data_IF_248440571521
#
_entry.id   IF_248440571521
#
_cell.length_a   1.000
_cell.length_b   1.000
_cell.length_c   1.000
_cell.angle_alpha   90.00
_cell.angle_beta   90.00
_cell.angle_gamma   90.00
#
_symmetry.space_group_name_H-M   'P 1'
#
loop_
_entity.id
_entity.type
_entity.pdbx_description
1 polymer ?
#
# COMPACT_ATOMS: atom_id res chain seq x y z
N UNK A 1 -8.72 4.13 -12.15
CA UNK A 1 -8.61 3.11 -13.76
C UNK A 1 -9.89 1.92 -13.65
N UNK A 2 -10.29 1.70 -15.04
CA UNK A 2 -11.02 0.19 -15.20
C UNK A 2 -10.55 0.09 -16.62
N UNK A 3 -11.32 -1.04 -16.86
CA UNK A 3 -10.44 -2.03 -17.82
C UNK A 3 -11.33 -1.74 -19.34
N UNK A 4 -12.80 -1.80 -18.86
CA UNK A 4 -13.89 -1.86 -19.87
C UNK A 4 -14.44 -0.57 -20.41
N UNK A 5 -13.85 -0.08 -21.50
CA UNK A 5 -14.37 1.26 -22.61
C UNK A 5 -16.28 1.43 -22.06
N UNK A 6 -16.85 0.60 -22.02
CA UNK A 6 -18.34 1.17 -21.67
C UNK A 6 -18.72 1.48 -20.21
N UNK A 7 -17.97 1.13 -19.29
CA UNK A 7 -17.88 1.28 -17.89
C UNK A 7 -16.81 2.54 -17.59
N UNK A 8 -16.00 2.98 -18.64
CA UNK A 8 -15.37 4.26 -18.65
C UNK A 8 -16.69 5.33 -18.75
N UNK A 9 -17.39 5.08 -19.70
CA UNK A 9 -18.63 6.46 -20.12
C UNK A 9 -19.62 6.47 -18.93
N UNK A 10 -19.82 4.55 -18.63
CA UNK A 10 -21.02 4.78 -17.36
C UNK A 10 -20.50 5.79 -16.07
N UNK A 11 -19.64 5.61 -15.71
CA UNK A 11 -18.46 5.96 -14.42
C UNK A 11 -18.63 7.63 -15.32
N UNK A 12 -18.20 8.17 -16.29
CA UNK A 12 -17.96 9.59 -16.36
C UNK A 12 -19.04 10.47 -16.29
N UNK A 13 -20.18 9.61 -16.90
CA UNK A 13 -21.34 10.25 -16.77
C UNK A 13 -22.18 10.46 -15.32
N UNK A 14 -22.00 9.13 -14.57
CA UNK A 14 -22.40 9.34 -13.09
C UNK A 14 -21.23 10.45 -12.25
N UNK A 15 -20.14 10.77 -12.94
CA UNK A 15 -18.95 11.71 -12.47
C UNK A 15 -19.42 13.23 -12.65
N UNK A 16 -20.08 12.94 -13.92
CA UNK A 16 -20.64 14.61 -14.12
C UNK A 16 -21.62 14.74 -13.77
N UNK A 17 -22.60 13.88 -13.51
CA UNK A 17 -23.74 14.74 -12.47
C UNK A 17 -23.27 14.89 -11.26
N UNK A 18 -22.66 13.98 -10.80
CA UNK A 18 -22.02 14.18 -9.19
C UNK A 18 -21.41 15.63 -9.02
N UNK A 19 -20.55 16.03 -10.15
CA UNK A 19 -19.51 17.34 -10.15
C UNK A 19 -20.59 18.62 -10.03
N UNK A 20 -21.95 18.37 -11.20
CA UNK A 20 -22.58 19.00 -11.25
C UNK A 20 -24.00 19.52 -10.13
N UNK A 21 -24.21 18.38 -9.49
CA UNK A 21 -24.84 18.69 -8.18
C UNK A 21 -23.62 19.03 -7.35
N UNK A 22 -22.75 18.78 -7.12
CA UNK A 22 -22.17 19.54 -6.24
C UNK A 22 -21.40 20.99 -6.21
N UNK A 23 -21.20 21.46 -7.73
CA UNK A 23 -21.61 22.85 -8.07
C UNK A 23 -22.40 23.57 -7.45
N UNK A 24 -23.83 22.78 -7.77
CA UNK A 24 -24.74 23.67 -7.43
C UNK A 24 -25.05 24.02 -6.01
N UNK A 25 -24.63 23.06 -5.30
CA UNK A 25 -24.76 23.15 -3.69
C UNK A 25 -23.46 24.09 -3.20
N UNK A 26 -22.57 24.47 -3.92
CA UNK A 26 -21.10 25.28 -3.25
C UNK A 26 -22.00 26.44 -3.71
N UNK A 27 -22.26 26.69 -5.08
CA UNK A 27 -22.51 27.99 -5.79
C UNK A 27 -23.91 28.66 -4.76
N UNK A 28 -24.67 27.83 -3.84
CA UNK A 28 -25.87 28.53 -3.17
C UNK A 28 -24.95 28.64 -1.23
N UNK A 29 -23.94 28.45 -1.49
CA UNK A 29 -23.13 28.30 0.00
C UNK A 29 -21.88 28.41 0.12
N UNK A 30 -21.35 28.86 -1.02
CA UNK A 30 -20.11 29.86 -1.06
C UNK A 30 -19.82 30.33 -0.56
N UNK A 31 -20.79 31.44 0.05
CA UNK A 31 -20.90 33.10 0.65
C UNK A 31 -21.12 33.22 1.61
N UNK A 32 -21.82 32.15 1.94
CA UNK A 32 -22.43 31.92 3.49
C UNK A 32 -21.57 31.59 4.90
N UNK A 33 -21.62 31.56 6.21
CA UNK A 33 -20.93 31.44 7.27
C UNK A 33 -20.92 29.88 7.41
N UNK A 34 -20.19 29.56 7.62
CA UNK A 34 -19.54 27.90 7.65
C UNK A 34 -20.80 27.32 8.63
N UNK A 35 -21.94 27.81 9.45
CA UNK A 35 -22.93 27.20 10.08
C UNK A 35 -24.07 26.58 8.86
N UNK A 36 -23.87 27.87 8.02
CA UNK A 36 -24.70 27.83 7.01
C UNK A 36 -24.60 26.82 5.76
N UNK A 37 -23.20 26.91 5.50
CA UNK A 37 -22.72 25.87 4.70
C UNK A 37 -22.70 24.27 5.41
N UNK A 38 -22.28 24.08 6.47
CA UNK A 38 -22.54 22.91 7.01
C UNK A 38 -23.93 22.50 6.93
N UNK A 39 -25.11 23.18 6.94
CA UNK A 39 -26.31 22.49 6.64
C UNK A 39 -26.57 21.57 5.37
N UNK A 40 -25.90 22.08 5.05
CA UNK A 40 -25.82 21.17 3.23
C UNK A 40 -25.05 19.49 3.71
N UNK A 41 -26.01 18.95 2.98
CA UNK A 41 -24.78 17.21 2.84
C UNK A 41 -23.58 17.54 2.29
N UNK A 42 -23.38 17.98 0.92
CA UNK A 42 -22.37 17.62 0.24
C UNK A 42 -21.27 18.69 0.74
N UNK A 43 -21.71 20.08 1.23
CA UNK A 43 -20.32 20.86 1.51
C UNK A 43 -20.18 20.47 3.35
N UNK A 44 -20.77 19.80 3.58
CA UNK A 44 -20.81 19.06 5.05
C UNK A 44 -19.80 18.36 4.80
N UNK A 45 -19.95 17.27 4.03
CA UNK A 45 -19.28 16.20 3.35
C UNK A 45 -17.51 16.45 3.03
N UNK A 46 -17.44 18.12 2.16
CA UNK A 46 -16.03 18.51 1.59
C UNK A 46 -15.21 19.06 3.42
N UNK A 47 -16.16 19.60 4.09
CA UNK A 47 -15.39 19.75 5.58
C UNK A 47 -14.96 19.16 6.49
N UNK A 48 -15.80 17.87 6.52
CA UNK A 48 -15.83 16.54 7.18
C UNK A 48 -14.43 15.88 6.71
N UNK A 49 -14.04 16.18 5.59
CA UNK A 49 -13.11 15.66 4.49
C UNK A 49 -11.76 16.44 4.51
N UNK A 50 -11.60 17.43 4.73
CA UNK A 50 -10.88 18.50 5.20
C UNK A 50 -10.13 18.42 6.43
N UNK A 51 -10.88 18.29 7.64
CA UNK A 51 -11.20 17.97 9.21
C UNK A 51 -10.89 16.79 9.90
N UNK A 52 -11.49 16.02 9.36
CA UNK A 52 -11.52 14.66 9.70
C UNK A 52 -11.04 13.29 9.42
N UNK A 53 -10.59 13.63 7.60
CA UNK A 53 -10.73 12.22 7.27
C UNK A 53 -8.79 12.19 6.89
N UNK A 54 -8.21 12.68 6.68
CA UNK A 54 -6.63 12.35 5.70
C UNK A 54 -6.07 13.80 5.73
N UNK A 55 -6.76 14.99 5.65
CA UNK A 55 -5.95 16.37 4.83
C UNK A 55 -4.98 16.75 6.80
N UNK A 56 -5.52 16.43 7.84
CA UNK A 56 -5.02 16.73 8.96
C UNK A 56 -3.79 15.77 9.72
N UNK A 57 -4.08 15.16 9.56
CA UNK A 57 -2.91 13.70 9.69
C UNK A 57 -2.30 13.22 9.26
N UNK A 58 -2.10 13.30 7.87
CA UNK A 58 -0.42 13.39 6.99
C UNK A 58 -0.12 14.24 7.03
N UNK A 59 -0.64 16.00 6.91
CA UNK A 59 0.19 17.21 7.86
C UNK A 59 1.16 17.05 8.59
N UNK A 60 1.00 16.42 9.66
CA UNK A 60 1.55 15.79 10.75
C UNK A 60 2.88 14.65 10.62
N UNK A 61 2.33 13.78 9.58
CA UNK A 61 3.82 12.29 9.18
C UNK A 61 4.23 13.01 8.14
N UNK A 62 3.75 14.05 7.44
CA UNK A 62 4.55 14.54 6.31
C UNK A 62 5.59 15.86 6.35
N UNK A 63 5.71 16.26 7.84
CA UNK A 63 5.98 17.71 8.21
C UNK A 63 7.57 17.36 8.35
N UNK A 64 7.87 16.15 8.84
CA UNK A 64 9.70 16.29 8.52
C UNK A 64 10.05 16.12 6.94
N UNK A 65 9.43 16.31 5.99
CA UNK A 65 9.37 16.69 4.31
C UNK A 65 9.68 17.79 4.14
N UNK A 66 8.46 18.26 4.63
CA UNK A 66 7.69 19.36 3.80
C UNK A 66 7.75 20.78 4.82
N UNK A 67 9.01 21.95 5.11
CA UNK A 67 8.97 22.69 4.96
C UNK A 67 8.06 23.48 5.40
N UNK A 68 6.70 23.81 6.29
CA UNK A 68 6.07 24.98 5.99
C UNK A 68 5.35 25.05 5.14
N UNK A 69 4.00 24.14 5.30
CA UNK A 69 2.43 24.17 5.23
C UNK A 69 2.04 24.89 6.61
N UNK A 70 1.86 26.13 6.25
CA UNK A 70 0.88 26.93 7.37
C UNK A 70 -0.28 26.45 7.59
N UNK A 71 -1.09 25.63 8.10
CA UNK A 71 -2.37 25.36 8.10
C UNK A 71 -3.33 26.54 7.49
N UNK A 72 -3.41 26.14 6.34
CA UNK A 72 -4.54 26.77 5.77
C UNK A 72 -6.16 26.86 6.17
N UNK A 73 -6.42 28.06 6.88
CA UNK A 73 -7.97 27.52 7.14
C UNK A 73 -9.22 27.47 6.40
N UNK A 74 -9.71 26.87 6.80
CA UNK A 74 -11.57 25.99 6.05
C UNK A 74 -12.00 27.59 5.37
N UNK A 75 -12.07 28.68 5.57
CA UNK A 75 -12.73 29.84 5.27
C UNK A 75 -12.28 30.54 3.88
N UNK A 76 -10.73 30.01 4.05
CA UNK A 76 -9.70 30.47 2.59
C UNK A 76 -10.35 29.18 1.69
N UNK A 77 -10.35 28.28 2.05
CA UNK A 77 -10.68 26.50 1.24
C UNK A 77 -12.15 27.33 0.21
N UNK A 78 -12.94 27.81 1.44
CA UNK A 78 -14.68 27.38 0.92
C UNK A 78 -14.90 28.78 0.09
N UNK A 79 -13.74 30.17 0.41
CA UNK A 79 -13.92 30.73 -0.66
C UNK A 79 -13.60 30.86 -2.72
N UNK A 80 -12.26 29.63 -2.57
CA UNK A 80 -12.34 29.29 -3.55
C UNK A 80 -13.05 28.29 -4.12
N UNK A 81 -13.80 27.38 -3.51
CA UNK A 81 -13.86 26.15 -4.18
C UNK A 81 -15.23 26.01 -5.10
N UNK A 82 -15.66 27.16 -5.40
CA UNK A 82 -16.88 27.70 -6.51
C UNK A 82 -16.05 27.91 -7.57
N UNK A 83 -15.25 28.68 -7.39
CA UNK A 83 -14.09 28.91 -8.89
C UNK A 83 -13.36 27.73 -8.96
N UNK A 84 -12.96 27.01 -8.13
CA UNK A 84 -11.94 25.60 -8.46
C UNK A 84 -13.20 24.69 -8.91
N UNK A 85 -14.31 24.57 -8.31
CA UNK A 85 -14.89 22.97 -8.81
C UNK A 85 -15.29 23.67 -10.30
N UNK A 86 -15.71 24.96 -10.77
CA UNK A 86 -16.38 25.42 -11.63
C UNK A 86 -15.44 24.96 -12.79
N UNK A 87 -14.12 24.85 -12.91
CA UNK A 87 -13.01 24.71 -14.00
C UNK A 87 -12.58 22.94 -14.29
N UNK A 88 -13.51 22.33 -13.49
CA UNK A 88 -13.44 20.34 -13.43
C UNK A 88 -13.76 20.18 -15.07
N UNK A 89 -12.80 19.39 -15.36
CA UNK A 89 -13.39 18.85 -16.60
C UNK A 89 -13.06 17.06 -16.07
N UNK A 90 -13.97 16.74 -16.81
CA UNK A 90 -14.18 14.92 -16.73
C UNK A 90 -13.31 14.92 -18.27
N UNK A 91 -12.59 14.14 -18.56
CA UNK A 91 -11.99 13.14 -19.92
C UNK A 91 -11.84 11.74 -19.34
N UNK A 92 -12.54 11.23 -20.49
CA UNK A 92 -11.87 9.64 -20.78
C UNK A 92 -11.25 9.55 -21.63
N UNK A 93 -9.79 8.70 -20.95
CA UNK A 93 -8.66 8.83 -21.96
C UNK A 93 -8.58 7.26 -22.20
N UNK A 94 -8.67 6.92 -23.27
CA UNK A 94 -8.69 5.70 -24.08
C UNK A 94 -8.08 5.47 -25.77
N UNK A 95 -8.19 4.19 -25.81
CA UNK A 95 -7.13 4.34 -27.33
C UNK A 95 -8.55 4.48 -28.69
N UNK A 96 -9.74 4.30 -27.90
CA UNK A 96 -10.94 5.19 -29.39
C UNK A 96 -10.83 6.68 -29.43
N UNK A 97 -10.05 7.51 -28.77
CA UNK A 97 -9.58 8.40 -29.09
C UNK A 97 -8.50 9.12 -29.91
N UNK A 98 -8.69 9.58 -31.20
CA UNK A 98 -7.25 10.05 -31.64
C UNK A 98 -7.26 11.14 -32.30
N UNK A 99 -5.63 11.41 -32.32
CA UNK A 99 -5.99 12.89 -33.50
C UNK A 99 -6.30 13.87 -32.12
N UNK A 100 -6.92 14.89 -32.31
CA UNK A 100 -6.89 16.04 -31.97
C UNK A 100 -8.36 15.84 -30.48
N UNK A 101 -8.73 14.80 -30.40
CA UNK A 101 -9.45 13.97 -29.40
C UNK A 101 -9.13 13.62 -28.05
N UNK A 102 -7.52 13.57 -28.41
CA UNK A 102 -6.62 12.87 -27.21
C UNK A 102 -6.35 14.05 -26.28
N UNK A 103 -5.81 13.62 -24.62
CA UNK A 103 -5.93 14.71 -23.72
C UNK A 103 -4.35 15.09 -24.04
N UNK A 104 -4.47 16.64 -23.46
CA UNK A 104 -3.20 17.55 -24.36
C UNK A 104 -3.38 18.40 -23.46
N UNK A 105 -1.80 18.21 -22.46
CA UNK A 105 -1.78 19.45 -22.29
C UNK A 105 -1.59 20.79 -22.20
N UNK A 106 -0.86 21.23 -23.10
CA UNK A 106 -1.08 22.82 -24.13
C UNK A 106 -2.99 22.90 -24.21
N UNK A 107 -3.53 22.25 -23.74
CA UNK A 107 -5.38 23.20 -23.57
C UNK A 107 -5.34 23.48 -22.16
N UNK A 108 -4.15 23.48 -21.57
CA UNK A 108 -4.84 23.75 -20.40
C UNK A 108 -3.47 24.50 -19.78
N UNK A 109 -2.48 24.94 -20.25
CA UNK A 109 -1.21 25.95 -20.43
C UNK A 109 -1.39 27.59 -19.26
N UNK A 110 -2.88 27.99 -20.05
CA UNK A 110 -3.25 29.11 -19.37
C UNK A 110 -4.08 28.85 -18.09
N UNK A 111 -4.76 28.15 -17.89
CA UNK A 111 -5.96 28.13 -16.98
C UNK A 111 -5.48 27.05 -15.73
N UNK A 112 -4.05 26.20 -15.97
CA UNK A 112 -3.93 24.64 -15.60
C UNK A 112 -4.94 23.82 -15.76
N UNK A 113 -4.64 22.63 -15.60
CA UNK A 113 -5.37 21.41 -15.49
C UNK A 113 -6.24 20.68 -14.13
N UNK A 114 -7.63 21.33 -14.24
CA UNK A 114 -8.59 20.27 -12.73
C UNK A 114 -9.33 19.34 -14.12
N UNK A 115 -8.20 18.23 -13.88
CA UNK A 115 -9.40 17.37 -14.82
C UNK A 115 -9.20 15.99 -13.64
N UNK A 116 -10.43 15.52 -13.93
CA UNK A 116 -10.89 13.93 -13.60
C UNK A 116 -10.56 12.92 -14.74
N UNK A 117 -9.26 12.11 -14.69
CA UNK A 117 -9.31 11.16 -15.78
C UNK A 117 -10.02 10.01 -15.51
N UNK A 118 -10.44 9.46 -16.44
CA UNK A 118 -11.61 8.72 -16.45
C UNK A 118 -10.21 7.46 -17.46
N UNK A 119 -9.80 6.25 -17.74
CA UNK A 119 -9.02 5.37 -18.43
C UNK A 119 -8.78 3.87 -18.20
N UNK A 120 -8.35 3.36 -18.49
CA UNK A 120 -8.11 1.74 -18.46
C UNK A 120 -6.31 1.59 -18.87
N UNK A 121 -6.06 0.81 -19.67
CA UNK A 121 -4.79 0.85 -20.24
C UNK A 121 -3.51 1.91 -20.23
N UNK A 122 -4.53 2.94 -20.80
CA UNK A 122 -3.58 4.30 -21.79
C UNK A 122 -2.75 4.99 -20.43
N UNK A 123 -4.20 5.17 -19.21
CA UNK A 123 -3.21 5.65 -17.28
C UNK A 123 -2.06 4.87 -17.57
N UNK A 124 -1.89 3.75 -17.47
CA UNK A 124 -1.05 3.26 -17.00
C UNK A 124 0.26 2.76 -17.79
N UNK A 125 0.34 3.01 -19.43
CA UNK A 125 1.40 3.07 -19.94
C UNK A 125 1.38 4.16 -21.10
N UNK A 126 1.71 4.92 -21.17
CA UNK A 126 2.78 6.03 -22.11
C UNK A 126 2.08 7.44 -21.92
N UNK A 127 1.11 7.74 -20.72
CA UNK A 127 0.82 9.05 -20.46
C UNK A 127 1.33 9.32 -19.07
N UNK A 128 1.67 10.79 -18.90
CA UNK A 128 2.32 10.78 -17.61
C UNK A 128 1.50 11.64 -17.53
N UNK A 129 1.13 11.54 -16.28
CA UNK A 129 -0.27 12.17 -15.30
C UNK A 129 0.61 13.61 -14.26
N UNK A 130 0.65 14.79 -14.74
CA UNK A 130 1.70 15.47 -14.55
C UNK A 130 0.30 16.52 -13.02
N UNK A 131 1.01 16.53 -11.99
CA UNK A 131 0.00 17.03 -11.33
C UNK A 131 -0.87 16.06 -10.33
N UNK A 132 -0.90 15.16 -10.40
CA UNK A 132 -1.46 13.46 -10.06
C UNK A 132 -1.94 13.91 -8.39
N UNK A 133 -2.77 14.17 -8.25
CA UNK A 133 -3.20 14.14 -6.45
C UNK A 133 -3.92 13.12 -6.19
N UNK A 134 -5.09 12.70 -6.59
CA UNK A 134 -6.05 11.55 -6.33
C UNK A 134 -5.88 10.75 -7.55
N UNK A 135 -5.53 9.46 -6.78
CA UNK A 135 -6.25 8.39 -7.77
C UNK A 135 -6.94 7.30 -7.16
N UNK A 136 -7.66 6.62 -7.76
CA UNK A 136 -8.99 5.61 -7.43
C UNK A 136 -8.54 4.29 -8.57
N UNK A 137 -7.96 3.21 -8.00
CA UNK A 137 -7.80 2.28 -8.44
C UNK A 137 -8.64 1.27 -8.32
N UNK A 138 -9.60 1.04 -9.20
CA UNK A 138 -10.98 -0.29 -8.93
C UNK A 138 -9.82 -1.45 -9.56
N UNK A 139 -9.35 -1.78 -10.52
CA UNK A 139 -8.54 -2.64 -11.50
C UNK A 139 -7.62 -3.36 -10.64
N UNK A 140 -8.04 -4.92 -10.59
CA UNK A 140 -6.65 -6.01 -10.28
C UNK A 140 -6.12 -6.41 -11.42
N UNK A 141 -5.03 -6.36 -10.85
CA UNK A 141 -3.60 -7.48 -11.99
C UNK A 141 -3.19 -9.23 -11.57
N UNK A 142 -3.34 -9.72 -12.44
CA UNK A 142 -3.01 -11.16 -11.66
C UNK A 142 -1.28 -11.48 -12.12
N UNK A 143 -0.60 -10.39 -12.48
CA UNK A 143 0.96 -10.83 -12.29
C UNK A 143 1.88 -9.46 -12.03
N UNK A 144 3.09 -9.66 -11.28
CA UNK A 144 3.58 -8.48 -10.20
C UNK A 144 4.39 -7.54 -11.56
N UNK A 145 4.66 -7.84 -12.44
CA UNK A 145 5.46 -6.95 -13.64
C UNK A 145 4.08 -6.08 -13.71
N UNK A 146 2.80 -6.23 -14.21
CA UNK A 146 1.62 -5.85 -14.69
C UNK A 146 1.35 -4.65 -13.34
N UNK A 147 1.05 -5.09 -12.12
CA UNK A 147 1.02 -4.27 -10.78
C UNK A 147 2.48 -3.18 -11.03
N UNK A 148 3.28 -3.25 -11.08
CA UNK A 148 4.41 -2.42 -10.86
C UNK A 148 4.33 -1.66 -12.01
N UNK A 149 3.92 -2.11 -13.07
CA UNK A 149 3.76 -1.26 -14.28
C UNK A 149 2.51 -0.39 -14.40
N UNK A 150 1.50 -0.12 -13.56
CA UNK A 150 0.57 0.43 -13.39
C UNK A 150 0.81 1.49 -11.82
N UNK A 151 1.96 1.63 -11.53
CA UNK A 151 2.00 1.95 -10.33
C UNK A 151 3.00 3.90 -11.08
N UNK A 152 3.09 3.72 -12.06
CA UNK A 152 4.01 5.10 -12.86
C UNK A 152 3.84 6.33 -12.58
N UNK A 153 2.67 6.37 -12.11
CA UNK A 153 1.92 7.90 -11.92
C UNK A 153 2.08 8.14 -10.79
N UNK A 154 2.57 6.79 -9.37
CA UNK A 154 2.66 7.47 -7.90
C UNK A 154 4.36 7.45 -7.71
N UNK A 155 4.96 8.19 -8.44
CA UNK A 155 6.02 8.72 -8.30
C UNK A 155 6.44 9.55 -7.21
N UNK A 156 7.56 10.07 -7.22
CA UNK A 156 7.91 11.35 -6.67
C UNK A 156 7.10 12.71 -6.94
N UNK A 157 6.41 13.39 -6.11
CA UNK A 157 6.12 14.23 -5.89
C UNK A 157 6.12 15.46 -5.33
N UNK A 158 7.20 16.22 -5.19
CA UNK A 158 8.22 17.16 -4.71
C UNK A 158 6.97 18.43 -3.90
N UNK A 159 7.06 19.12 -3.15
CA UNK A 159 5.56 19.93 -2.49
C UNK A 159 4.65 19.95 -2.77
N UNK A 160 3.90 18.85 -2.82
CA UNK A 160 2.40 18.31 -2.49
C UNK A 160 2.26 16.76 -2.26
N UNK A 161 3.51 16.16 -1.48
CA UNK A 161 3.00 14.64 -1.11
C UNK A 161 2.09 14.43 0.04
N UNK A 162 2.16 15.61 0.70
CA UNK A 162 0.92 15.44 1.28
C UNK A 162 -0.72 15.55 1.13
N UNK A 163 -0.97 15.67 -0.03
CA UNK A 163 -2.17 15.47 -0.51
C UNK A 163 -1.93 14.20 -1.41
N UNK A 164 -0.89 13.63 -2.02
CA UNK A 164 -1.56 12.64 -2.55
C UNK A 164 -2.17 11.52 -1.93
N UNK A 165 -3.20 10.76 -2.85
CA UNK A 165 -4.13 9.94 -2.08
C UNK A 165 -4.12 8.50 -3.37
N UNK A 166 -4.39 7.53 -2.27
CA UNK A 166 -4.62 6.08 -3.75
C UNK A 166 -5.76 5.67 -2.68
N UNK A 167 -6.95 5.67 -3.52
CA UNK A 167 -7.90 4.78 -3.07
C UNK A 167 -7.87 3.23 -3.78
N UNK A 168 -7.63 2.20 -3.13
CA UNK A 168 -8.10 0.83 -3.71
C UNK A 168 -8.59 -0.15 -2.44
N UNK A 169 -8.85 -1.25 -3.09
CA UNK A 169 -9.30 -2.29 -2.53
C UNK A 169 -8.49 -2.65 -1.73
N UNK A 170 -8.63 -3.93 -0.17
CA UNK A 170 -7.54 -4.12 0.10
C UNK A 170 -7.36 -5.35 -0.48
N UNK A 171 -7.87 -5.69 -1.08
CA UNK A 171 -6.85 -6.73 -1.77
C UNK A 171 -6.19 -6.50 -2.62
N UNK A 172 -6.50 -5.57 -3.38
CA UNK A 172 -5.13 -4.63 -4.00
C UNK A 172 -3.88 -3.87 -2.73
N UNK A 173 -4.14 -3.77 -1.98
CA UNK A 173 -3.40 -3.14 -0.78
C UNK A 173 -2.28 -4.45 -0.82
N UNK A 174 -3.11 -5.65 -0.20
CA UNK A 174 -1.96 -6.96 0.11
C UNK A 174 -1.52 -7.69 -1.28
N UNK A 175 -2.34 -6.95 -2.29
CA UNK A 175 -0.96 -7.51 -3.55
C UNK A 175 -0.30 -6.80 -4.06
N UNK A 176 -0.33 -5.37 -3.72
CA UNK A 176 0.89 -4.82 -3.91
C UNK A 176 2.23 -4.47 -2.53
N UNK A 177 1.40 -5.39 -1.16
CA UNK A 177 2.59 -5.60 -0.31
C UNK A 177 3.34 -6.69 -0.54
N UNK A 178 3.06 -7.93 -1.42
CA UNK A 178 3.46 -9.16 -1.35
C UNK A 178 4.16 -8.56 -2.94
N UNK A 179 4.29 -7.55 -3.78
CA UNK A 179 4.90 -7.41 -4.65
C UNK A 179 6.53 -6.40 -3.80
N UNK A 180 5.98 -5.80 -3.47
CA UNK A 180 6.95 -4.92 -2.63
C UNK A 180 8.13 -5.74 -1.77
N UNK A 181 7.53 -6.86 -0.93
CA UNK A 181 8.13 -8.07 -0.57
C UNK A 181 9.17 -8.73 -1.25
N UNK A 182 8.48 -8.90 -2.56
CA UNK A 182 9.49 -9.60 -3.09
C UNK A 182 10.47 -9.07 -4.05
N UNK A 183 10.56 -7.54 -4.24
CA UNK A 183 11.21 -6.67 -5.04
C UNK A 183 12.15 -6.75 -3.75
N UNK A 184 11.89 -6.56 -2.51
CA UNK A 184 12.94 -6.04 -1.35
C UNK A 184 14.21 -7.47 -1.40
N UNK A 185 13.40 -8.58 -1.48
CA UNK A 185 14.00 -10.02 -1.47
C UNK A 185 14.71 -10.09 -2.55
N UNK A 186 14.53 -9.52 -3.95
CA UNK A 186 15.46 -9.67 -4.65
C UNK A 186 16.94 -8.26 -5.03
N UNK A 187 16.24 -7.24 -4.49
CA UNK A 187 17.32 -6.17 -3.96
C UNK A 187 18.25 -6.89 -3.50
N UNK A 188 18.28 -7.47 -1.92
CA UNK A 188 18.83 -7.91 -0.97
C UNK A 188 19.62 -9.38 -1.90
N UNK A 189 19.16 -10.29 -2.68
CA UNK A 189 19.80 -11.13 -3.42
C UNK A 189 21.18 -10.21 -4.25
N UNK A 190 20.72 -9.38 -4.95
CA UNK A 190 21.50 -8.92 -5.62
C UNK A 190 22.58 -8.10 -5.50
N UNK A 191 22.08 -7.71 -4.25
CA UNK A 191 23.89 -7.08 -2.94
C UNK A 191 24.13 -7.84 -2.37
N UNK A 192 23.99 -9.30 -2.64
CA UNK A 192 24.76 -10.73 -2.02
C UNK A 192 25.89 -10.77 -3.28
N UNK A 193 24.99 -11.12 -4.76
CA UNK A 193 25.42 -11.21 -5.69
C UNK A 193 26.89 -10.66 -6.11
N UNK A 194 26.29 -9.41 -5.87
CA UNK A 194 27.30 -8.16 -6.17
C UNK A 194 28.80 -8.48 -4.82
N UNK A 195 28.54 -8.78 -4.03
CA UNK A 195 29.80 -9.07 -2.39
C UNK A 195 30.39 -10.09 -3.25
N UNK A 196 29.60 -11.15 -3.79
CA UNK A 196 30.87 -12.32 -4.54
C UNK A 196 30.93 -12.31 -5.64
N UNK A 197 30.83 -10.98 -6.39
CA UNK A 197 31.78 -10.71 -7.67
C UNK A 197 30.96 -11.65 -8.31
N UNK A 198 29.69 -12.06 -8.58
CA UNK A 198 28.82 -12.84 -9.26
C UNK A 198 27.89 -12.35 -10.32
N UNK A 199 27.91 -12.70 -11.57
CA UNK A 199 26.42 -11.95 -12.54
C UNK A 199 25.21 -13.17 -12.47
N UNK A 200 24.19 -12.40 -12.62
CA UNK A 200 22.56 -12.65 -12.25
C UNK A 200 22.57 -14.44 -13.15
N UNK A 201 23.21 -15.06 -13.88
CA UNK A 201 23.01 -15.74 -15.02
C UNK A 201 23.85 -16.96 -13.85
N UNK A 202 25.46 -16.34 -13.14
CA UNK A 202 25.84 -17.66 -12.20
C UNK A 202 25.22 -17.42 -10.87
N UNK A 203 25.03 -16.61 -10.73
CA UNK A 203 23.89 -16.39 -9.41
C UNK A 203 22.75 -17.02 -8.95
N UNK A 204 21.46 -17.41 -10.27
CA UNK A 204 20.53 -18.17 -10.25
C UNK A 204 19.82 -16.90 -9.53
N UNK A 205 19.52 -15.87 -9.83
CA UNK A 205 18.14 -15.29 -8.59
C UNK A 205 16.95 -15.30 -9.00
N UNK A 206 15.91 -15.33 -7.83
CA UNK A 206 14.81 -16.14 -7.44
C UNK A 206 13.88 -14.92 -7.00
N UNK A 207 12.65 -15.22 -7.41
CA UNK A 207 11.57 -13.96 -7.74
C UNK A 207 10.36 -14.78 -6.29
N UNK A 208 10.00 -14.40 -5.16
CA UNK A 208 9.47 -15.06 -4.20
C UNK A 208 7.93 -14.54 -5.09
N UNK A 209 7.04 -15.98 -5.21
CA UNK A 209 5.87 -16.09 -5.36
C UNK A 209 4.56 -15.50 -3.99
N UNK A 210 3.61 -15.06 -4.52
CA UNK A 210 2.83 -14.82 -3.34
C UNK A 210 2.29 -16.08 -2.83
N UNK A 211 2.33 -15.56 -1.29
CA UNK A 211 1.86 -16.51 -0.36
C UNK A 211 0.19 -16.77 -0.77
N UNK A 212 -0.26 -18.32 -0.22
CA UNK A 212 -1.01 -18.81 -0.82
C UNK A 212 -2.61 -17.71 0.10
N UNK A 213 -1.97 -17.39 1.09
CA UNK A 213 -3.26 -16.79 2.12
C UNK A 213 -3.55 -15.05 1.43
N UNK A 214 -2.96 -15.03 -0.03
CA UNK A 214 -3.74 -14.41 -0.34
C UNK A 214 -4.96 -14.93 -1.07
N UNK A 215 -6.26 -13.51 -1.06
CA UNK A 215 -7.20 -13.91 -1.82
C UNK A 215 -7.20 -14.30 -3.16
N UNK A 216 -6.40 -13.70 -4.15
CA UNK A 216 -5.80 -14.06 -5.43
C UNK A 216 -4.30 -14.55 -5.40
N UNK A 217 -4.12 -15.13 -6.16
CA UNK A 217 -2.86 -16.16 -6.30
C UNK A 217 -2.31 -15.03 -7.44
N UNK A 218 -0.78 -13.75 -7.34
CA UNK A 218 -0.40 -13.42 -8.42
C UNK A 218 0.59 -14.21 -9.04
N UNK A 219 0.68 -14.01 -9.73
CA UNK A 219 1.81 -14.89 -10.92
C UNK A 219 2.78 -13.83 -10.78
N UNK A 220 4.04 -14.35 -10.66
CA UNK A 220 5.59 -13.15 -10.71
C UNK A 220 5.69 -13.01 -11.95
N UNK A 221 5.39 -13.21 -12.85
CA UNK A 221 5.19 -12.76 -14.48
C UNK A 221 4.40 -13.44 -15.40
N UNK A 222 3.80 -12.50 -16.65
CA UNK A 222 3.18 -12.85 -17.35
C UNK A 222 2.91 -14.62 -17.79
N UNK A 223 1.85 -15.39 -18.16
CA UNK A 223 2.12 -17.18 -18.24
C UNK A 223 2.66 -17.43 -19.60
N UNK A 224 2.93 -16.51 -20.39
CA UNK A 224 3.95 -16.45 -21.41
C UNK A 224 5.44 -16.82 -20.92
N UNK A 225 6.05 -15.99 -20.46
CA UNK A 225 7.00 -15.84 -19.69
C UNK A 225 7.46 -16.64 -18.58
N UNK A 226 6.04 -16.79 -18.39
CA UNK A 226 6.30 -18.53 -17.15
C UNK A 226 6.94 -19.61 -17.45
N UNK A 227 6.60 -19.77 -19.11
CA UNK A 227 7.73 -21.26 -19.39
C UNK A 227 9.29 -20.90 -19.71
N UNK A 228 9.72 -20.14 -19.72
CA UNK A 228 11.00 -20.22 -19.48
C UNK A 228 11.45 -20.26 -17.62
N UNK A 229 10.80 -20.14 -16.61
CA UNK A 229 11.03 -20.26 -15.02
C UNK A 229 10.91 -21.65 -14.95
N UNK A 230 12.17 -21.87 -14.00
CA UNK A 230 11.33 -23.05 -12.78
C UNK A 230 11.13 -22.55 -11.31
N UNK A 231 10.18 -23.71 -10.75
CA UNK A 231 8.99 -23.10 -9.53
C UNK A 231 10.57 -24.20 -8.59
N UNK A 232 11.30 -23.30 -8.13
CA UNK A 232 12.15 -24.04 -6.59
C UNK A 232 11.50 -23.76 -5.39
N UNK A 233 11.39 -24.84 -4.67
CA UNK A 233 10.92 -24.63 -3.27
C UNK A 233 12.48 -24.94 -2.70
N UNK A 234 12.39 -23.76 -2.02
CA UNK A 234 13.77 -23.65 -1.05
C UNK A 234 13.17 -23.49 0.44
N UNK A 235 13.50 -24.33 0.68
CA UNK A 235 13.03 -24.30 2.71
C UNK A 235 14.31 -23.26 2.88
N UNK A 236 12.70 -22.41 3.85
CA UNK A 236 13.26 -20.86 4.24
C UNK A 236 14.41 -21.44 5.30
N UNK A 237 15.83 -20.86 5.14
CA UNK A 237 17.18 -20.98 5.64
C UNK A 237 17.20 -19.82 7.01
N UNK A 238 16.62 -19.90 8.22
CA UNK A 238 17.08 -18.76 9.25
C UNK A 238 18.26 -19.02 9.82
N UNK A 239 18.61 -19.68 9.78
CA UNK A 239 20.39 -19.60 10.63
C UNK A 239 21.31 -18.48 10.00
N UNK A 240 21.40 -18.31 11.22
CA UNK A 240 22.41 -16.85 11.62
C UNK A 240 21.33 -15.61 11.21
N UNK A 241 20.17 -15.56 11.05
CA UNK A 241 18.78 -14.66 11.08
C UNK A 241 18.64 -14.14 12.14
N UNK A 242 18.85 -12.67 13.03
CA UNK A 242 18.19 -12.75 13.81
C UNK A 242 16.60 -12.15 13.99
N UNK A 243 15.33 -12.66 14.45
CA UNK A 243 14.07 -12.01 13.73
C UNK A 243 13.39 -11.80 15.19
N UNK A 244 13.28 -10.17 15.23
CA UNK A 244 12.34 -10.12 16.23
C UNK A 244 10.75 -9.24 15.80
N UNK A 245 9.57 -9.70 17.29
CA UNK A 245 8.80 -9.37 17.36
C UNK A 245 8.49 -7.89 17.55
N UNK A 246 9.25 -6.71 16.97
CA UNK A 246 8.66 -5.55 16.99
C UNK A 246 7.50 -4.80 17.51
N UNK A 247 6.30 -5.41 17.50
CA UNK A 247 4.80 -4.97 17.21
C UNK A 247 4.25 -6.06 18.18
N UNK A 248 3.63 -5.30 19.03
CA UNK A 248 2.70 -6.30 20.10
C UNK A 248 1.46 -5.75 19.50
N UNK A 249 0.40 -6.71 20.27
CA UNK A 249 -1.08 -6.21 20.20
C UNK A 249 -1.21 -4.99 21.31
N UNK A 250 -2.19 -4.34 21.01
CA UNK A 250 -2.40 -3.29 21.78
C UNK A 250 -3.22 -3.87 23.03
N UNK A 251 -3.89 -5.16 22.75
CA UNK A 251 -4.82 -6.08 23.05
C UNK A 251 -4.14 -6.40 24.70
N UNK A 252 -4.46 -6.55 25.82
CA UNK A 252 -3.88 -6.82 26.87
C UNK A 252 -3.98 -8.30 27.34
N UNK A 253 -5.32 -8.81 27.00
CA UNK A 253 -5.86 -10.25 26.91
C UNK A 253 -4.91 -11.14 25.67
N UNK A 254 -4.63 -10.49 24.82
CA UNK A 254 -4.06 -11.33 24.32
C UNK A 254 -2.41 -11.59 24.11
N UNK A 255 -1.59 -10.15 24.63
CA UNK A 255 -0.97 -10.43 25.80
C UNK A 255 -0.40 -11.49 26.72
N UNK A 256 -1.34 -10.95 27.96
CA UNK A 256 -1.32 -12.37 28.42
C UNK A 256 -1.69 -13.87 28.19
N UNK A 257 -1.98 -14.22 27.09
CA UNK A 257 -2.18 -15.49 26.58
C UNK A 257 -0.55 -15.69 26.36
N UNK A 258 0.10 -14.56 25.40
CA UNK A 258 1.29 -14.93 25.29
C UNK A 258 2.44 -15.33 27.04
N UNK A 259 2.23 -14.70 27.77
CA UNK A 259 2.66 -14.94 28.86
C UNK A 259 2.44 -16.63 29.59
N UNK A 260 0.95 -16.53 29.21
CA UNK A 260 0.59 -18.34 29.72
C UNK A 260 1.48 -19.28 28.68
N UNK A 261 1.61 -19.30 27.88
CA UNK A 261 2.46 -19.75 26.82
C UNK A 261 3.55 -20.16 26.64
N UNK A 262 3.93 -18.88 27.46
CA UNK A 262 5.80 -19.20 27.70
C UNK A 262 5.73 -19.30 29.10
N UNK A 263 5.28 -19.38 30.02
CA UNK A 263 4.87 -20.39 31.39
C UNK A 263 5.12 -22.02 30.86
N UNK A 264 3.78 -21.98 30.41
CA UNK A 264 3.49 -23.49 30.01
C UNK A 264 5.10 -23.91 28.99
N UNK A 265 5.50 -23.49 28.16
CA UNK A 265 6.77 -23.58 27.81
C UNK A 265 7.77 -24.03 28.45
N UNK A 266 8.05 -23.02 29.38
CA UNK A 266 9.14 -22.96 30.55
C UNK A 266 9.23 -24.40 31.18
N UNK A 267 8.02 -24.65 32.13
CA UNK A 267 7.50 -25.57 33.06
C UNK A 267 7.78 -26.80 32.05
N UNK A 268 7.67 -27.05 30.83
CA UNK A 268 8.11 -28.41 30.15
C UNK A 268 9.47 -28.76 29.77
N UNK A 269 10.01 -27.37 29.67
CA UNK A 269 11.43 -27.41 29.64
C UNK A 269 12.12 -28.26 30.83
N UNK A 270 12.00 -27.03 31.80
CA UNK A 270 12.71 -27.80 33.49
C UNK A 270 12.19 -28.76 33.58
N UNK A 271 10.93 -29.53 33.15
CA UNK A 271 10.57 -30.66 33.64
C UNK A 271 11.44 -31.74 32.78
N UNK A 272 11.66 -31.27 31.70
CA UNK A 272 12.91 -32.69 30.76
C UNK A 272 14.49 -32.12 31.54
N UNK A 273 14.47 -31.74 32.70
CA UNK A 273 16.10 -31.59 33.38
C UNK A 273 16.36 -30.58 32.96
N UNK A 274 16.43 -29.17 32.20
CA UNK A 274 16.95 -28.47 31.67
C UNK A 274 17.37 -27.48 32.24
N UNK A 275 18.13 -26.82 32.69
CA UNK A 275 18.51 -25.78 33.94
C UNK A 275 18.48 -24.21 33.19
N UNK A 276 18.08 -23.17 34.07
CA UNK A 276 18.53 -21.94 33.74
C UNK A 276 19.83 -21.89 34.07
N UNK A 277 21.29 -21.47 32.38
CA UNK A 277 22.66 -20.77 33.02
C UNK A 277 22.47 -19.48 32.74
N UNK A 278 23.46 -19.49 33.86
CA UNK A 278 23.91 -17.54 33.52
C UNK A 278 24.70 -17.45 32.70
N UNK A 279 25.05 -16.74 31.40
CA UNK A 279 26.16 -16.57 30.09
C UNK A 279 25.97 -15.10 29.83
N UNK A 280 27.12 -14.94 30.79
CA UNK A 280 27.14 -13.06 30.89
C UNK A 280 26.05 -12.34 31.63
N UNK A 281 25.73 -11.69 30.94
CA UNK A 281 24.17 -10.48 31.61
C UNK A 281 22.78 -11.30 31.05
N UNK A 282 22.90 -12.47 30.74
CA UNK A 282 21.82 -13.24 30.11
C UNK A 282 21.96 -14.65 30.63
N UNK A 283 20.22 -14.73 30.59
CA UNK A 283 20.04 -16.16 30.97
C UNK A 283 19.52 -16.83 29.80
N UNK A 284 20.19 -18.21 29.71
CA UNK A 284 19.56 -19.00 28.47
C UNK A 284 19.68 -20.51 29.36
N UNK A 285 18.53 -21.08 28.19
CA UNK A 285 18.24 -22.64 28.33
C UNK A 285 19.12 -22.54 27.05
N UNK A 286 19.90 -24.19 27.44
CA UNK A 286 20.60 -25.41 26.22
C UNK A 286 19.95 -26.28 26.57
N UNK A 287 20.37 -26.58 24.67
CA UNK A 287 19.67 -28.04 24.51
C UNK A 287 18.22 -28.39 24.65
N UNK A 288 17.37 -27.57 24.09
CA UNK A 288 15.85 -27.64 24.26
C UNK A 288 15.17 -28.13 22.84
N UNK A 289 14.69 -29.39 23.12
CA UNK A 289 14.21 -30.08 22.14
C UNK A 289 13.65 -28.98 21.27
N UNK A 290 14.16 -29.47 20.22
CA UNK A 290 13.68 -28.35 18.69
C UNK A 290 11.87 -28.37 18.52
N UNK A 291 11.53 -29.49 18.93
CA UNK A 291 9.84 -29.61 18.73
C UNK A 291 9.30 -29.01 19.80
N UNK A 292 9.85 -29.06 21.04
CA UNK A 292 8.80 -28.05 22.43
C UNK A 292 9.27 -26.50 21.91
N UNK A 293 10.27 -25.82 20.90
CA UNK A 293 10.25 -24.64 20.29
C UNK A 293 9.78 -24.22 19.04
N UNK A 294 9.15 -25.20 18.51
CA UNK A 294 8.33 -24.91 17.25
C UNK A 294 7.05 -25.07 17.67
N UNK A 295 6.96 -25.92 18.78
CA UNK A 295 5.29 -25.73 19.47
C UNK A 295 4.79 -24.04 20.10
N UNK A 296 5.91 -24.26 20.85
CA UNK A 296 6.00 -22.50 21.49
C UNK A 296 5.83 -21.29 20.65
N UNK A 297 6.11 -21.65 19.47
CA UNK A 297 6.37 -20.69 18.37
C UNK A 297 5.21 -20.37 17.75
N UNK A 298 4.55 -21.53 17.44
CA UNK A 298 2.89 -21.59 16.62
C UNK A 298 2.02 -21.28 17.70
N UNK A 299 2.24 -21.87 18.82
CA UNK A 299 1.39 -20.90 19.45
C UNK A 299 1.04 -19.89 20.28
N UNK A 300 1.85 -18.84 19.92
CA UNK A 300 2.12 -17.58 20.05
C UNK A 300 1.48 -16.96 19.19
N UNK A 301 0.57 -15.67 20.28
CA UNK A 301 -0.02 -14.45 18.82
C UNK A 301 1.13 -13.29 18.79
N UNK A 302 0.83 -13.29 17.78
CA UNK A 302 1.93 -12.26 17.39
C UNK A 302 1.28 -11.18 15.88
N UNK A 303 0.94 -10.06 16.16
CA UNK A 303 0.49 -9.03 15.43
C UNK A 303 1.25 -9.85 13.53
N UNK A 304 -0.03 -9.29 12.94
CA UNK A 304 0.65 -9.46 11.19
C UNK A 304 1.38 -8.78 10.67
N UNK A 305 1.26 -7.49 11.38
CA UNK A 305 2.52 -6.08 10.71
C UNK A 305 3.80 -6.95 11.56
N UNK A 306 4.44 -7.86 12.08
CA UNK A 306 5.36 -8.60 11.83
C UNK A 306 5.56 -9.68 11.34
N UNK A 307 6.26 -8.87 10.05
CA UNK A 307 6.09 -9.50 8.30
C UNK A 307 7.21 -10.39 7.91
N UNK A 308 8.21 -10.75 9.44
CA UNK A 308 9.08 -11.07 9.53
C UNK A 308 9.16 -12.61 10.14
N UNK A 309 8.13 -12.28 10.88
CA UNK A 309 7.84 -13.65 11.96
C UNK A 309 6.90 -14.19 11.35
N UNK A 310 7.29 -15.30 10.49
CA UNK A 310 6.22 -16.66 10.06
C UNK A 310 6.66 -17.46 10.81
N UNK A 311 5.37 -17.47 11.38
CA UNK A 311 5.38 -18.99 12.80
C UNK A 311 5.20 -20.31 12.06
N UNK A 312 4.79 -20.24 10.76
CA UNK A 312 4.65 -21.76 10.47
C UNK A 312 5.73 -22.26 9.88
N UNK A 313 6.32 -21.04 8.95
CA UNK A 313 7.88 -21.53 8.26
C UNK A 313 9.06 -21.53 9.55
N UNK A 314 8.97 -20.75 10.53
CA UNK A 314 9.83 -20.74 11.24
C UNK A 314 9.77 -22.26 12.20
N UNK A 315 8.44 -22.51 12.29
CA UNK A 315 8.72 -23.72 13.59
C UNK A 315 8.78 -25.10 12.54
N UNK A 316 8.76 -24.79 11.11
CA UNK A 316 8.87 -26.22 10.36
C UNK A 316 10.34 -25.80 9.96
N UNK A 317 11.03 -25.13 10.32
CA UNK A 317 12.39 -24.75 10.34
C UNK A 317 13.15 -25.21 11.20
N UNK A 318 12.56 -25.03 12.35
CA UNK A 318 13.61 -25.36 13.83
C UNK A 318 12.92 -26.89 13.92
N UNK A 319 12.03 -27.43 13.53
CA UNK A 319 11.80 -29.28 13.41
C UNK A 319 12.52 -30.23 12.23
#
# INVERSE_FOLDING_TARGET
ITPFNGLQEDIKESVEKYVDELRNAISLYDKYPLERFLKNEKTRRIYEIYTKEDFYTRKKECADSISLCEETPFSKIQSLLFYEISKFKIVVINNKYKGDQRFKYKDFEETGARVIAIGGYVLSRGLTLEGLMTSYYSRSSGAYDTLLQMCRWFGYRPNYEDLCRVYMSKINVDNFGSVIDAVKNLDEQLEVMKAQGKTPKDFGLMVKESPDTLETKLLVTARNKMKNTSVVVRGLNYSGVSIDTSKLYKDVEKNKKNTEIFRKFYSKVIASGISLENVGNRKMLRDVDAILIADFIKDLYIPLENRKFDKENLSNFIR
#
